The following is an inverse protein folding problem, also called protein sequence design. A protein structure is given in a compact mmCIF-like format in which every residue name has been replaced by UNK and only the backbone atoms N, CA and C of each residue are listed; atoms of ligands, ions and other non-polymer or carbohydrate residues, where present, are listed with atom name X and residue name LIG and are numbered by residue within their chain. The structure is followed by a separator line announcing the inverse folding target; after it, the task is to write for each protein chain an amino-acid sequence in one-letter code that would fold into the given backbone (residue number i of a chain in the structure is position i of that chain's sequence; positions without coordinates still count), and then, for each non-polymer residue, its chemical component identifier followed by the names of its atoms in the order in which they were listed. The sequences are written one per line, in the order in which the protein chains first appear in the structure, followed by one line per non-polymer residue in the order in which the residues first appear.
data_IF_621858436328
#
_entry.id   IF_621858436328
#
_cell.length_a   1.000
_cell.length_b   1.000
_cell.length_c   1.000
_cell.angle_alpha   90.00
_cell.angle_beta   90.00
_cell.angle_gamma   90.00
#
_symmetry.space_group_name_H-M   'P 1'
#
loop_
_entity.id
_entity.type
_entity.pdbx_description
1 polymer ?
#
# COMPACT_ATOMS: atom_id res chain seq x y z
N UNK A 1 -15.31 6.72 11.79
CA UNK A 1 -14.93 6.60 10.44
C UNK A 1 -13.21 6.68 9.97
N UNK A 2 -13.16 6.14 9.00
CA UNK A 2 -11.85 6.21 8.33
C UNK A 2 -11.36 7.60 7.51
N UNK A 3 -10.75 8.55 7.65
CA UNK A 3 -10.39 9.91 6.84
C UNK A 3 -10.15 9.30 5.60
N UNK A 4 -11.12 9.60 4.70
CA UNK A 4 -10.79 9.46 3.28
C UNK A 4 -9.91 10.70 2.60
N UNK A 5 -9.12 11.65 3.19
CA UNK A 5 -8.28 12.80 3.26
C UNK A 5 -6.93 11.83 3.28
N UNK A 6 -6.12 12.23 2.19
CA UNK A 6 -4.44 11.71 2.75
C UNK A 6 -3.54 12.75 2.58
N UNK A 7 -2.96 12.97 4.14
CA UNK A 7 -1.91 13.56 4.53
C UNK A 7 -0.40 13.57 4.33
N UNK A 8 -0.76 13.22 2.62
CA UNK A 8 0.46 13.13 1.67
C UNK A 8 1.67 14.60 1.68
N UNK A 9 1.20 15.10 1.87
CA UNK A 9 1.42 16.91 1.52
C UNK A 9 2.59 16.94 2.88
N UNK A 10 2.22 16.30 3.86
CA UNK A 10 3.37 16.40 4.87
C UNK A 10 4.50 15.78 4.72
N UNK A 11 5.17 15.31 3.83
CA UNK A 11 6.11 14.83 3.22
C UNK A 11 6.98 15.04 1.91
N UNK A 12 5.89 16.28 1.53
CA UNK A 12 6.47 16.44 -0.09
C UNK A 12 7.76 17.66 0.58
N UNK A 13 9.04 17.70 -0.49
CA UNK A 13 9.51 19.20 0.13
C UNK A 13 8.74 20.77 0.31
N UNK A 14 9.77 21.11 0.86
CA UNK A 14 9.30 22.78 0.86
C UNK A 14 8.47 23.51 0.11
N UNK A 15 9.28 23.50 -1.33
CA UNK A 15 8.11 24.20 -2.73
C UNK A 15 7.09 23.38 -2.96
N UNK A 16 6.96 22.30 -2.23
CA UNK A 16 5.53 21.45 -3.41
C UNK A 16 5.11 21.19 -2.20
N UNK A 17 5.08 21.62 -1.17
CA UNK A 17 4.28 21.69 0.45
C UNK A 17 3.46 23.43 -0.06
N UNK A 18 3.90 23.97 -0.63
CA UNK A 18 4.00 25.62 -0.61
C UNK A 18 2.92 25.60 -2.04
N UNK A 19 3.03 24.64 -3.14
CA UNK A 19 2.25 24.86 -4.49
C UNK A 19 0.94 24.02 -3.88
N UNK A 20 1.06 23.35 -3.42
CA UNK A 20 0.02 22.33 -2.76
C UNK A 20 -1.01 23.06 -2.33
N UNK A 21 -0.45 24.02 -1.13
CA UNK A 21 -1.48 24.90 -0.35
C UNK A 21 -2.12 25.76 -1.10
N UNK A 22 -1.33 26.53 -2.36
CA UNK A 22 -1.87 27.74 -3.25
C UNK A 22 -3.01 27.12 -4.03
N UNK A 23 -2.74 25.54 -4.36
CA UNK A 23 -3.79 25.09 -5.15
C UNK A 23 -4.93 24.70 -4.30
N UNK A 24 -4.84 24.07 -2.96
CA UNK A 24 -6.06 24.05 -2.15
C UNK A 24 -6.83 25.33 -2.14
N UNK A 25 -6.20 26.79 -1.47
CA UNK A 25 -6.53 27.79 -1.63
C UNK A 25 -7.62 28.02 -2.43
N UNK A 26 -6.99 28.22 -4.22
CA UNK A 26 -7.47 28.52 -5.06
C UNK A 26 -9.07 27.54 -5.18
N UNK A 27 -9.27 26.60 -5.39
CA UNK A 27 -10.35 25.71 -5.51
C UNK A 27 -11.12 25.62 -4.72
N UNK A 28 -10.55 25.83 -3.68
CA UNK A 28 -11.98 25.94 -2.39
C UNK A 28 -12.22 27.81 -1.89
N UNK A 29 -11.86 28.51 -2.51
CA UNK A 29 -12.15 29.95 -2.70
C UNK A 29 -13.24 29.88 -3.83
N UNK A 30 -12.72 29.19 -4.91
CA UNK A 30 -13.68 29.05 -6.15
C UNK A 30 -15.18 28.54 -6.28
N UNK A 31 -15.37 27.11 -5.76
CA UNK A 31 -15.88 26.26 -5.36
C UNK A 31 -17.12 26.73 -4.01
N UNK A 32 -18.53 26.59 -4.60
CA UNK A 32 -19.21 27.02 -3.79
C UNK A 32 -19.57 25.85 -2.40
N UNK A 33 -19.57 25.20 -2.69
CA UNK A 33 -19.58 23.59 -1.78
C UNK A 33 -18.76 24.23 -0.80
N UNK A 34 -17.64 24.71 -0.45
CA UNK A 34 -16.55 25.28 0.56
C UNK A 34 -16.84 26.39 1.33
N UNK A 35 -18.13 27.31 1.30
CA UNK A 35 -18.50 28.43 1.41
C UNK A 35 -18.45 28.61 3.15
N UNK A 36 -18.83 27.21 3.50
CA UNK A 36 -18.71 26.78 5.16
C UNK A 36 -17.42 26.99 5.16
N UNK A 37 -16.32 26.61 5.07
CA UNK A 37 -14.88 26.56 5.14
C UNK A 37 -14.03 27.86 5.34
N UNK A 38 -14.76 28.55 4.11
CA UNK A 38 -13.50 29.71 4.03
C UNK A 38 -13.17 30.74 4.93
N UNK A 39 -13.27 30.47 6.39
CA UNK A 39 -12.87 30.96 7.54
C UNK A 39 -11.91 29.84 7.73
N UNK A 40 -11.30 28.86 7.61
CA UNK A 40 -10.17 28.05 7.64
C UNK A 40 -9.48 28.15 6.15
N UNK A 41 -9.87 27.75 5.37
CA UNK A 41 -9.03 28.48 3.73
C UNK A 41 -8.26 30.22 4.12
N UNK A 42 -9.10 31.42 4.67
CA UNK A 42 -8.56 32.33 4.92
C UNK A 42 -7.54 32.23 5.93
N UNK A 43 -7.50 31.47 6.86
CA UNK A 43 -6.18 31.11 8.37
C UNK A 43 -5.24 30.34 7.04
N UNK A 44 -5.57 29.95 6.39
CA UNK A 44 -4.26 29.15 5.61
C UNK A 44 -3.91 30.36 4.75
N UNK A 45 -4.58 30.72 4.05
CA UNK A 45 -3.87 31.99 3.14
C UNK A 45 -3.22 32.58 3.75
N UNK A 46 -3.72 33.04 5.09
CA UNK A 46 -2.77 34.14 5.41
C UNK A 46 -1.37 33.66 6.13
N UNK A 47 -1.46 32.51 6.72
CA UNK A 47 0.06 31.57 6.67
C UNK A 47 1.11 30.73 5.55
N UNK A 48 0.43 30.92 4.33
CA UNK A 48 0.92 30.53 3.29
C UNK A 48 1.58 32.13 2.63
N UNK A 49 1.03 33.11 2.87
CA UNK A 49 1.41 34.53 2.74
C UNK A 49 2.65 34.73 3.24
N UNK A 50 2.27 34.43 4.40
CA UNK A 50 3.61 34.61 5.35
C UNK A 50 4.93 33.65 5.40
N UNK A 51 4.57 32.73 4.90
CA UNK A 51 5.37 31.75 4.87
C UNK A 51 6.11 32.05 3.05
N UNK A 52 5.54 32.72 2.73
CA UNK A 52 6.08 33.62 0.98
C UNK A 52 6.68 34.58 1.33
N UNK A 53 6.68 35.27 2.23
CA UNK A 53 7.22 36.22 2.59
C UNK A 53 8.35 36.50 3.34
N UNK A 54 8.72 35.44 4.62
CA UNK A 54 9.76 34.51 4.96
C UNK A 54 10.39 34.23 3.93
N UNK A 55 10.30 33.21 3.23
CA UNK A 55 10.90 32.53 2.21
C UNK A 55 11.61 33.50 1.18
N UNK A 56 11.53 34.74 0.54
CA UNK A 56 11.63 35.81 0.29
C UNK A 56 12.85 36.36 0.57
N UNK A 57 12.73 36.36 2.12
CA UNK A 57 13.81 37.04 3.17
C UNK A 57 15.07 36.38 3.33
N UNK A 58 14.95 34.86 3.55
CA UNK A 58 15.40 33.76 3.97
C UNK A 58 16.46 33.93 2.47
N UNK A 59 16.06 33.70 1.20
CA UNK A 59 16.81 34.12 -0.12
C UNK A 59 18.37 34.97 0.01
N UNK A 60 18.12 35.61 0.88
CA UNK A 60 19.19 36.95 1.17
C UNK A 60 19.79 36.49 1.83
N UNK A 61 20.06 35.54 2.64
CA UNK A 61 20.51 34.97 3.81
C UNK A 61 20.35 34.93 5.26
N UNK A 62 21.25 34.47 6.27
CA UNK A 62 21.42 34.41 7.55
C UNK A 62 20.35 33.58 8.00
N UNK A 63 20.66 33.25 9.20
CA UNK A 63 20.26 31.57 10.11
C UNK A 63 18.99 32.30 10.86
N UNK A 64 19.10 33.65 11.03
CA UNK A 64 17.53 33.94 11.66
C UNK A 64 16.30 33.83 10.44
N UNK A 65 16.96 34.28 9.31
CA UNK A 65 15.96 34.48 8.26
C UNK A 65 15.26 33.11 7.95
N UNK A 66 16.69 31.64 8.32
CA UNK A 66 16.14 30.72 7.98
C UNK A 66 14.83 29.44 8.93
N UNK A 67 15.45 30.11 10.25
CA UNK A 67 14.76 29.96 11.52
C UNK A 67 13.37 30.39 10.98
N UNK A 68 13.02 31.80 10.88
CA UNK A 68 12.01 32.26 10.73
C UNK A 68 10.78 31.17 9.53
N UNK A 69 11.36 31.53 8.51
CA UNK A 69 10.79 31.17 7.21
C UNK A 69 10.37 29.67 7.55
N UNK A 70 11.17 28.72 8.64
CA UNK A 70 11.22 27.26 8.56
C UNK A 70 9.46 27.26 9.84
N UNK A 71 9.76 27.92 10.63
CA UNK A 71 8.62 28.23 11.66
C UNK A 71 7.13 28.84 10.72
N UNK A 72 7.45 29.34 9.74
CA UNK A 72 6.51 30.17 8.77
C UNK A 72 5.89 28.56 8.10
N UNK A 73 6.61 28.06 7.50
CA UNK A 73 6.13 26.87 7.08
C UNK A 73 5.76 25.65 7.92
N UNK A 74 5.80 25.93 9.04
CA UNK A 74 5.25 24.70 10.07
C UNK A 74 3.44 25.02 10.65
N UNK A 75 3.43 26.65 10.10
CA UNK A 75 2.82 26.85 10.57
C UNK A 75 1.72 27.04 9.18
N UNK A 76 1.79 27.11 8.42
CA UNK A 76 0.67 26.86 6.93
C UNK A 76 0.53 25.50 6.87
N UNK A 77 1.49 24.46 7.17
CA UNK A 77 1.27 23.21 7.11
C UNK A 77 0.23 22.59 8.41
N UNK A 78 0.35 23.26 9.64
CA UNK A 78 -0.85 22.94 10.63
C UNK A 78 -1.88 24.00 9.84
N UNK A 79 -2.35 24.65 9.57
CA UNK A 79 -3.06 25.11 8.83
C UNK A 79 -3.61 24.56 7.53
N UNK A 80 -3.07 23.89 6.73
CA UNK A 80 -3.45 23.22 5.83
C UNK A 80 -4.09 21.53 6.27
N UNK A 81 -3.06 21.46 7.33
CA UNK A 81 -3.74 19.73 8.12
C UNK A 81 -5.13 19.84 9.34
N UNK A 82 -5.36 21.48 8.96
CA UNK A 82 -6.64 21.90 9.54
C UNK A 82 -7.62 21.96 8.25
N UNK A 83 -7.66 22.64 7.48
CA UNK A 83 -8.42 22.20 6.88
C UNK A 83 -8.73 20.98 6.19
N UNK A 84 -7.76 20.20 6.01
CA UNK A 84 -7.88 19.07 5.19
C UNK A 84 -8.78 18.05 6.53
N UNK A 85 -9.01 18.39 7.57
CA UNK A 85 -9.77 17.98 8.72
C UNK A 85 -11.09 18.03 8.68
N UNK A 86 -11.36 19.60 7.91
CA UNK A 86 -12.66 19.76 7.85
C UNK A 86 -13.19 19.54 7.24
N UNK A 87 -12.20 19.48 5.34
CA UNK A 87 -12.73 18.74 4.20
C UNK A 87 -13.20 17.06 4.53
N UNK A 88 -12.52 16.47 5.47
CA UNK A 88 -12.96 15.42 5.35
C UNK A 88 -14.24 15.04 6.20
N UNK A 89 -14.65 16.25 7.09
CA UNK A 89 -15.99 16.12 7.86
C UNK A 89 -16.87 16.24 6.65
N UNK A 90 -16.80 17.35 6.15
CA UNK A 90 -17.77 17.64 4.67
C UNK A 90 -18.34 17.13 3.32
N UNK A 91 -16.74 16.42 3.14
CA UNK A 91 -16.57 15.22 1.94
C UNK A 91 -17.83 13.90 2.65
N UNK A 92 -17.90 13.25 3.94
CA UNK A 92 -18.72 12.61 4.54
C UNK A 92 -18.14 11.29 3.89
N UNK A 93 -17.03 10.95 3.35
CA UNK A 93 -16.49 9.58 2.76
C UNK A 93 -16.87 10.06 1.12
N UNK A 94 -17.28 10.91 0.67
CA UNK A 94 -17.61 11.38 -0.61
C UNK A 94 -16.44 11.26 -1.24
N UNK A 95 -15.35 11.07 -2.04
CA UNK A 95 -14.03 11.23 -2.66
C UNK A 95 -13.96 12.54 -3.71
N UNK A 96 -15.00 12.68 -4.49
CA UNK A 96 -15.50 14.05 -5.18
C UNK A 96 -15.58 14.84 -4.63
N UNK A 97 -15.67 15.45 -3.17
CA UNK A 97 -15.79 16.71 -2.55
C UNK A 97 -13.82 16.80 -2.05
N UNK A 98 -13.56 15.77 -1.61
CA UNK A 98 -11.86 15.61 -1.47
C UNK A 98 -11.58 16.12 -2.50
N UNK A 99 -11.58 15.47 -3.53
CA UNK A 99 -10.60 16.08 -5.10
C UNK A 99 -11.04 17.27 -5.27
N UNK A 100 -12.12 17.41 -5.06
CA UNK A 100 -12.67 18.78 -6.03
C UNK A 100 -11.82 20.12 -5.03
N UNK A 101 -11.80 19.98 -3.06
CA UNK A 101 -11.06 20.70 -2.60
C UNK A 101 -9.35 20.71 -3.13
N UNK A 102 -8.94 19.74 -3.66
CA UNK A 102 -7.11 19.62 -4.33
C UNK A 102 -6.53 18.73 -3.27
N UNK A 103 -7.46 17.81 -2.45
CA UNK A 103 -6.25 16.66 -1.54
C UNK A 103 -6.96 15.34 -2.88
N UNK A 104 -5.75 14.71 -2.08
CA UNK A 104 -5.99 13.38 -2.86
C UNK A 104 -6.59 12.56 -1.86
N UNK A 105 -6.97 11.63 -1.83
CA UNK A 105 -8.03 10.49 -1.39
C UNK A 105 -7.35 9.18 -1.30
N UNK A 106 -7.77 8.21 -0.30
CA UNK A 106 -6.96 6.63 0.24
C UNK A 106 -7.19 6.06 -1.23
N UNK A 107 -6.55 5.81 -1.64
CA UNK A 107 -7.08 4.44 -2.76
C UNK A 107 -8.05 2.77 -2.07
N UNK A 108 -8.76 3.33 -2.47
CA UNK A 108 -9.65 2.29 -1.66
C UNK A 108 -9.34 1.01 -2.29
N UNK A 109 -8.58 -0.18 -1.34
CA UNK A 109 -8.25 -1.43 -1.89
C UNK A 109 -9.33 -1.82 -3.22
N UNK A 110 -8.45 -2.52 -3.82
CA UNK A 110 -9.04 -3.37 -4.95
C UNK A 110 -9.43 -4.53 -4.26
N UNK A 111 -10.56 -4.90 -4.51
CA UNK A 111 -11.11 -6.29 -3.89
C UNK A 111 -10.82 -7.12 -5.07
N UNK A 112 -10.11 -8.38 -4.50
CA UNK A 112 -9.59 -9.37 -5.20
C UNK A 112 -10.70 -10.29 -5.60
N UNK A 113 -10.79 -10.35 -6.94
CA UNK A 113 -12.32 -11.12 -7.65
C UNK A 113 -11.38 -12.38 -7.56
N UNK A 114 -10.45 -12.78 -8.15
CA UNK A 114 -9.56 -14.62 -8.70
C UNK A 114 -8.69 -14.11 -8.33
N UNK A 115 -7.48 -14.99 -8.49
CA UNK A 115 -6.58 -15.45 -8.44
C UNK A 115 -5.72 -16.22 -9.47
N UNK A 116 -4.65 -15.72 -10.00
CA UNK A 116 -3.85 -16.76 -11.28
C UNK A 116 -3.24 -17.56 -10.00
N UNK A 117 -3.28 -19.02 -11.08
CA UNK A 117 -2.14 -19.89 -10.63
C UNK A 117 -0.93 -19.44 -10.90
N UNK A 118 -0.73 -20.29 -9.48
CA UNK A 118 0.88 -20.47 -9.12
C UNK A 118 1.74 -20.85 -10.47
N UNK A 119 3.11 -20.14 -10.58
CA UNK A 119 3.68 -20.53 -12.25
C UNK A 119 5.19 -20.87 -10.81
N UNK A 120 6.11 -21.26 -11.83
CA UNK A 120 7.46 -21.68 -11.56
C UNK A 120 7.56 -22.29 -10.44
N UNK A 121 6.76 -23.44 -10.28
CA UNK A 121 6.80 -24.50 -9.21
C UNK A 121 8.34 -25.07 -9.48
N UNK A 122 9.26 -25.34 -8.09
CA UNK A 122 10.03 -26.23 -8.61
C UNK A 122 10.51 -26.62 -7.51
N UNK A 123 11.40 -27.97 -7.64
CA UNK A 123 11.22 -28.99 -6.05
C UNK A 123 12.92 -29.34 -6.44
N UNK A 124 13.42 -29.58 -5.30
CA UNK A 124 14.50 -29.97 -5.02
C UNK A 124 14.85 -30.57 -3.95
N UNK A 125 15.64 -31.21 -3.74
CA UNK A 125 16.19 -32.29 -1.92
C UNK A 125 16.90 -31.10 -1.28
N UNK A 126 16.39 -31.38 -0.17
CA UNK A 126 17.04 -30.13 0.69
C UNK A 126 18.33 -30.84 2.10
N UNK A 127 18.56 -30.23 2.24
CA UNK A 127 19.85 -30.95 3.18
C UNK A 127 19.66 -32.10 4.06
N UNK A 128 18.79 -32.24 4.55
CA UNK A 128 18.02 -33.81 5.51
C UNK A 128 17.42 -34.46 4.33
N UNK A 129 17.72 -35.55 5.08
CA UNK A 129 17.24 -36.64 4.39
C UNK A 129 15.76 -36.73 4.54
N UNK A 130 15.19 -37.73 3.24
CA UNK A 130 13.59 -37.23 3.72
C UNK A 130 12.79 -35.97 3.67
N UNK A 131 13.54 -34.76 3.15
CA UNK A 131 12.85 -33.19 2.86
C UNK A 131 12.99 -32.50 1.30
N UNK A 132 12.58 -31.86 1.20
CA UNK A 132 12.33 -31.12 0.25
C UNK A 132 12.51 -29.86 -0.13
N UNK A 133 13.08 -29.26 -0.81
CA UNK A 133 12.59 -27.55 -0.29
C UNK A 133 11.72 -26.83 -1.79
N UNK A 134 10.58 -26.67 -1.81
CA UNK A 134 10.36 -25.95 -2.95
C UNK A 134 9.95 -24.55 -2.98
N UNK A 135 9.92 -24.03 -4.10
CA UNK A 135 9.88 -22.20 -4.10
C UNK A 135 8.95 -22.34 -5.62
N UNK A 136 8.01 -21.01 -5.55
CA UNK A 136 6.75 -20.42 -6.59
C UNK A 136 7.02 -19.27 -6.97
N UNK A 137 6.50 -19.02 -8.10
CA UNK A 137 6.23 -17.44 -8.05
C UNK A 137 4.87 -17.03 -7.35
N UNK A 138 5.19 -15.63 -6.96
CA UNK A 138 4.41 -14.64 -6.10
C UNK A 138 3.33 -14.52 -7.29
N UNK A 139 1.81 -14.70 -6.37
CA UNK A 139 0.69 -14.17 -6.93
C UNK A 139 0.16 -13.04 -6.80
N UNK A 140 -0.33 -12.32 -6.98
CA UNK A 140 -0.84 -11.38 -7.01
C UNK A 140 -1.99 -10.66 -6.10
N UNK A 141 -2.40 -10.27 -4.77
CA UNK A 141 -3.68 -11.24 -4.16
C UNK A 141 -3.57 -12.21 -2.90
N UNK A 142 -2.90 -13.12 -3.32
CA UNK A 142 -2.37 -14.02 -2.20
C UNK A 142 -1.62 -13.90 -1.10
N UNK A 143 -2.05 -14.61 -0.29
CA UNK A 143 -2.06 -14.18 1.39
C UNK A 143 -1.27 -15.25 1.70
N UNK A 144 -1.90 -16.69 1.43
CA UNK A 144 -1.43 -18.20 2.03
C UNK A 144 -1.28 -19.05 0.51
N UNK A 145 -0.77 -20.36 0.33
CA UNK A 145 -0.64 -21.48 -0.45
C UNK A 145 -0.98 -22.20 0.39
N UNK A 146 -1.49 -23.50 -0.37
CA UNK A 146 -1.64 -24.71 -0.16
C UNK A 146 -0.53 -25.62 -1.17
N UNK A 147 -0.07 -26.91 -0.19
CA UNK A 147 0.67 -27.75 -0.74
C UNK A 147 0.21 -29.16 -1.29
N UNK A 148 -0.03 -29.65 -2.04
CA UNK A 148 -0.85 -31.30 -2.09
C UNK A 148 0.55 -31.61 -2.78
N UNK A 149 0.62 -33.12 -2.06
CA UNK A 149 1.45 -34.26 -2.59
C UNK A 149 0.79 -35.31 -2.77
N UNK A 150 1.50 -36.32 -3.63
CA UNK A 150 1.32 -37.34 -3.66
C UNK A 150 2.78 -38.19 -4.06
N UNK A 151 2.28 -39.86 -4.02
CA UNK A 151 3.41 -40.98 -4.71
C UNK A 151 3.21 -40.77 -5.96
N UNK A 152 3.73 -40.61 -6.71
CA UNK A 152 4.01 -40.80 -8.44
C UNK A 152 3.26 -42.02 -8.86
N UNK A 153 2.34 -42.02 -9.27
CA UNK A 153 1.23 -43.08 -9.50
C UNK A 153 0.58 -43.37 -8.84
N UNK A 154 -0.04 -42.34 -7.94
CA UNK A 154 -1.32 -43.13 -6.94
C UNK A 154 -2.23 -41.96 -7.64
N UNK A 155 -4.07 -42.04 -7.10
CA UNK A 155 -4.28 -41.28 -7.86
C UNK A 155 -5.02 -40.30 -6.49
N UNK A 156 -4.28 -40.70 -5.40
CA UNK A 156 -4.98 -39.57 -3.84
C UNK A 156 -3.73 -38.70 -4.09
N UNK A 157 -4.18 -37.60 -4.08
CA UNK A 157 -3.09 -36.00 -3.44
C UNK A 157 -3.72 -36.33 -2.08
N UNK A 158 -3.06 -35.59 -1.20
CA UNK A 158 -2.49 -35.45 0.16
C UNK A 158 -2.21 -34.28 0.68
N UNK A 159 -3.12 -33.44 1.64
CA UNK A 159 -2.21 -32.32 1.88
C UNK A 159 -1.17 -32.16 2.39
N UNK A 160 0.12 -31.11 1.92
CA UNK A 160 1.34 -31.31 2.44
C UNK A 160 1.60 -30.56 3.58
N UNK A 161 1.40 -28.81 3.20
CA UNK A 161 1.17 -28.33 4.32
C UNK A 161 0.59 -26.50 3.07
N UNK A 162 0.52 -25.03 4.24
CA UNK A 162 0.14 -24.21 4.42
C UNK A 162 0.93 -23.56 4.80
N UNK A 163 1.21 -22.28 3.53
CA UNK A 163 2.24 -20.86 4.01
C UNK A 163 2.35 -19.85 3.78
N UNK A 164 2.04 -19.25 4.42
CA UNK A 164 2.20 -17.36 4.04
C UNK A 164 3.54 -16.81 2.99
N UNK A 165 4.57 -18.02 2.95
CA UNK A 165 6.01 -17.45 1.87
C UNK A 165 5.55 -17.89 0.28
N UNK A 166 6.43 -17.70 -0.42
CA UNK A 166 7.16 -18.16 -1.74
C UNK A 166 7.61 -19.70 -2.00
N UNK A 167 8.17 -20.36 -0.32
CA UNK A 167 8.69 -21.25 -0.47
C UNK A 167 8.42 -22.46 0.43
N UNK A 168 9.04 -23.62 0.55
CA UNK A 168 8.55 -24.63 1.79
C UNK A 168 9.48 -25.13 1.64
N UNK A 169 9.98 -25.96 3.27
CA UNK A 169 10.64 -27.33 3.18
C UNK A 169 9.56 -28.17 3.66
N UNK A 170 9.40 -29.34 3.08
CA UNK A 170 8.44 -30.19 3.80
C UNK A 170 9.50 -31.08 4.10
N UNK A 171 9.01 -32.16 5.34
CA UNK A 171 10.31 -32.95 6.05
C UNK A 171 8.89 -34.26 6.46
N UNK A 172 9.74 -35.40 6.59
CA UNK A 172 9.44 -36.53 7.05
C UNK A 172 8.80 -37.12 5.66
N UNK A 173 9.49 -37.06 4.50
CA UNK A 173 9.03 -37.62 3.27
C UNK A 173 9.97 -39.40 3.33
N UNK A 174 9.56 -40.09 2.39
CA UNK A 174 9.72 -41.26 2.86
C UNK A 174 10.88 -41.27 1.52
N UNK A 175 11.82 -42.16 1.87
CA UNK A 175 13.09 -41.92 0.90
C UNK A 175 13.18 -42.68 0.00
N UNK A 176 13.87 -42.55 -1.37
CA UNK A 176 13.80 -43.31 -2.39
C UNK A 176 12.77 -43.67 -3.07
N UNK A 177 11.35 -42.54 -2.69
CA UNK A 177 10.52 -42.49 -3.53
C UNK A 177 10.24 -41.15 -4.32
N UNK A 178 9.48 -41.62 -5.63
CA UNK A 178 9.03 -40.12 -6.42
C UNK A 178 7.73 -39.73 -5.82
N UNK A 179 8.04 -38.39 -5.43
CA UNK A 179 6.80 -37.72 -4.74
C UNK A 179 6.45 -36.65 -6.10
N UNK A 180 5.45 -36.14 -6.31
CA UNK A 180 4.52 -35.10 -6.71
C UNK A 180 3.88 -33.80 -6.33
N UNK A 181 4.15 -32.88 -6.52
CA UNK A 181 3.88 -31.61 -5.68
C UNK A 181 3.17 -30.58 -6.55
N UNK A 182 2.01 -30.10 -6.04
CA UNK A 182 1.28 -29.03 -6.43
C UNK A 182 1.10 -28.10 -5.52
N UNK A 183 0.54 -26.67 -6.21
CA UNK A 183 0.03 -25.72 -5.03
C UNK A 183 -0.37 -24.76 -5.74
N UNK A 184 -1.54 -24.22 -4.86
CA UNK A 184 -2.67 -23.29 -5.09
C UNK A 184 -2.58 -22.13 -4.37
N UNK A 185 -2.63 -21.13 -5.05
CA UNK A 185 -3.22 -19.59 -4.05
C UNK A 185 -4.30 -19.29 -3.22
N UNK A 186 -4.31 -18.91 -1.81
CA UNK A 186 -5.52 -18.35 -1.79
C UNK A 186 -5.59 -17.21 -0.96
N UNK A 187 -6.88 -16.36 -0.95
CA UNK A 187 -6.90 -14.63 -0.81
C UNK A 187 -7.11 -14.84 0.73
N UNK A 188 -7.32 -13.98 1.89
CA UNK A 188 -8.11 -14.30 2.97
C UNK A 188 -9.55 -13.96 3.05
N UNK A 189 -9.70 -13.43 2.04
CA UNK A 189 -11.92 -13.89 1.68
C UNK A 189 -12.59 -15.11 1.43
N UNK A 190 -11.16 -16.15 1.37
CA UNK A 190 -11.55 -17.50 0.78
C UNK A 190 -11.38 -18.10 -0.67
N UNK A 191 -10.81 -16.72 -1.58
CA UNK A 191 -10.66 -16.97 -3.04
C UNK A 191 -9.43 -17.99 -3.42
N UNK A 192 -9.59 -18.84 -4.03
CA UNK A 192 -8.37 -19.97 -4.54
C UNK A 192 -7.98 -19.92 -5.96
N UNK A 193 -6.53 -19.91 -6.02
CA UNK A 193 -6.33 -20.23 -7.80
C UNK A 193 -6.91 -21.47 -8.11
N UNK A 194 -6.66 -21.86 -9.44
CA UNK A 194 -6.66 -22.91 -9.83
C UNK A 194 -4.89 -23.92 -9.44
N UNK A 195 -5.02 -24.96 -9.21
CA UNK A 195 -3.55 -25.83 -8.99
C UNK A 195 -2.66 -25.86 -10.11
N UNK A 196 -1.49 -25.10 -9.82
CA UNK A 196 -0.19 -25.47 -10.36
C UNK A 196 -0.20 -26.68 -11.27
N UNK A 197 0.60 -26.54 -11.99
CA UNK A 197 1.50 -27.86 -13.12
C UNK A 197 2.18 -29.07 -11.98
N UNK A 198 2.19 -30.37 -11.74
CA UNK A 198 2.64 -30.99 -11.02
C UNK A 198 4.11 -30.79 -10.96
N UNK A 199 5.22 -30.89 -10.28
CA UNK A 199 6.56 -30.78 -10.52
C UNK A 199 6.70 -32.34 -9.18
N UNK A 200 7.73 -32.74 -9.52
CA UNK A 200 7.99 -34.12 -8.98
C UNK A 200 9.59 -34.62 -8.82
N UNK A 201 10.24 -34.82 -7.84
CA UNK A 201 11.39 -34.97 -7.36
C UNK A 201 11.45 -37.03 -6.09
N UNK A 202 12.71 -37.25 -6.95
CA UNK A 202 13.33 -38.55 -6.22
C UNK A 202 13.57 -37.95 -4.52
N UNK A 203 13.24 -38.52 -3.54
CA UNK A 203 13.20 -37.71 -2.38
C UNK A 203 14.63 -38.76 -1.84
N UNK A 204 15.51 -37.72 -1.44
CA UNK A 204 17.12 -38.75 -1.17
C UNK A 204 17.16 -38.94 0.42
#
# INVERSE_FOLDING_TARGET
MKSSVVFTFKLLPQAEKAEFAANVIAKMTIDPQFVSLLPQVENLKTAYEAYQAAASKASDGGKSATLEKNAKLEDMVYQLGTVARYVDVLANESEAVVLAAGFETRKKPTAVTSLTTPTQLEVANAEKDGSVYLSWAAVAGANMYAIEKRVKGTEEWRNGDYRGGRSAVLEGLESNVVIEFKVLAIHNSGIKSNWSQPVQVLVS
#
